data_IF_924999508065
#
_entry.id   IF_924999508065
#
_cell.length_a   1.000
_cell.length_b   1.000
_cell.length_c   1.000
_cell.angle_alpha   90.00
_cell.angle_beta   90.00
_cell.angle_gamma   90.00
#
_symmetry.space_group_name_H-M   'P 1'
#
loop_
_entity.id
_entity.type
_entity.pdbx_description
1 polymer ?
#
# COMPACT_ATOMS: atom_id res chain seq x y z
N UNK A 1 22.97 0.00 -11.15
CA UNK A 1 23.54 1.04 -10.02
C UNK A 1 23.00 2.49 -10.11
N UNK A 2 22.92 2.47 -8.90
CA UNK A 2 22.12 4.59 -8.58
C UNK A 2 23.81 5.08 -8.24
N UNK A 3 23.97 6.20 -8.67
CA UNK A 3 24.98 7.05 -8.08
C UNK A 3 24.96 7.83 -6.87
N UNK A 4 25.84 6.83 -5.83
CA UNK A 4 25.80 7.16 -4.35
C UNK A 4 25.81 8.54 -4.20
N UNK A 5 26.40 9.56 -4.66
CA UNK A 5 25.98 11.19 -4.37
C UNK A 5 24.73 12.15 -4.53
N UNK A 6 23.67 11.19 -5.17
CA UNK A 6 22.96 11.39 -5.55
C UNK A 6 21.75 11.26 -4.33
N UNK A 7 21.82 10.31 -3.57
CA UNK A 7 20.60 9.95 -2.45
C UNK A 7 19.61 11.00 -1.94
N UNK A 8 18.73 11.23 -2.59
CA UNK A 8 17.88 11.78 -1.95
C UNK A 8 17.76 11.43 -0.68
N UNK A 9 17.60 12.19 0.30
CA UNK A 9 17.69 11.96 2.00
C UNK A 9 15.93 11.69 2.41
N UNK A 10 15.00 12.27 1.65
CA UNK A 10 13.71 12.02 2.41
C UNK A 10 12.99 11.40 1.00
N UNK A 11 11.81 10.65 1.92
CA UNK A 11 11.16 9.87 0.73
C UNK A 11 10.06 10.63 0.11
N UNK A 12 9.72 11.90 0.62
CA UNK A 12 8.90 12.87 0.18
C UNK A 12 9.43 13.37 -1.14
N UNK A 13 10.38 13.60 -1.45
CA UNK A 13 11.45 14.62 -2.58
C UNK A 13 11.69 13.17 -3.70
N UNK A 14 10.99 12.11 -3.64
CA UNK A 14 11.23 11.46 -4.80
C UNK A 14 10.35 11.39 -5.35
N UNK A 15 8.73 11.62 -4.49
CA UNK A 15 7.62 11.95 -5.47
C UNK A 15 7.55 13.31 -5.96
N UNK A 16 7.65 14.78 -5.61
CA UNK A 16 7.66 15.49 -5.49
C UNK A 16 8.82 16.41 -6.85
N UNK A 17 9.88 15.39 -7.24
CA UNK A 17 10.80 15.45 -8.53
C UNK A 17 10.24 15.05 -9.70
N UNK A 18 8.94 14.39 -9.90
CA UNK A 18 8.33 13.56 -10.62
C UNK A 18 7.12 14.68 -11.36
N UNK A 19 8.27 15.49 -12.85
CA UNK A 19 7.16 16.12 -13.49
C UNK A 19 5.92 15.79 -14.21
N UNK A 20 4.60 15.78 -14.03
CA UNK A 20 3.19 15.16 -14.56
C UNK A 20 3.21 15.35 -15.61
N UNK A 21 3.30 13.82 -16.11
CA UNK A 21 3.46 12.98 -17.37
C UNK A 21 5.03 12.06 -17.89
N UNK A 22 5.51 12.27 -16.49
CA UNK A 22 6.76 11.44 -16.58
C UNK A 22 6.74 9.72 -16.52
N UNK A 23 6.97 9.13 -17.09
CA UNK A 23 6.88 7.71 -16.66
C UNK A 23 7.88 7.33 -15.53
N UNK A 24 7.50 7.34 -14.36
CA UNK A 24 8.83 6.62 -13.56
C UNK A 24 8.63 5.53 -13.20
N UNK A 25 10.36 4.71 -13.68
CA UNK A 25 10.43 3.91 -13.53
C UNK A 25 9.71 2.98 -12.02
N UNK A 26 8.50 2.79 -11.48
CA UNK A 26 8.04 1.85 -10.66
C UNK A 26 8.79 0.88 -10.25
N UNK A 27 9.18 1.59 -8.81
CA UNK A 27 9.89 0.24 -7.91
C UNK A 27 9.29 -1.10 -8.02
N UNK A 28 10.23 -1.70 -8.81
CA UNK A 28 9.49 -3.43 -9.10
C UNK A 28 10.15 -3.59 -10.53
N UNK A 29 10.69 -2.71 -11.83
CA UNK A 29 11.42 -3.12 -12.95
C UNK A 29 13.13 -3.18 -12.25
N UNK A 30 12.88 -3.90 -11.08
CA UNK A 30 14.36 -4.73 -11.48
C UNK A 30 14.48 -5.17 -13.24
N UNK A 31 15.32 -4.85 -13.98
CA UNK A 31 15.96 -4.79 -14.96
C UNK A 31 16.39 -6.49 -15.09
N UNK A 32 15.04 -7.24 -14.38
CA UNK A 32 15.25 -8.66 -15.00
C UNK A 32 15.01 -8.56 -16.44
N UNK A 33 16.04 -9.40 -17.21
CA UNK A 33 16.14 -9.19 -18.87
C UNK A 33 15.16 -9.89 -19.61
N UNK A 34 13.77 -9.94 -18.61
CA UNK A 34 12.60 -10.52 -19.97
C UNK A 34 12.21 -9.28 -20.92
N UNK A 35 11.35 -9.68 -21.61
CA UNK A 35 10.99 -8.78 -22.74
C UNK A 35 9.60 -7.46 -21.88
N UNK A 36 10.26 -5.96 -22.01
CA UNK A 36 9.71 -4.94 -21.52
C UNK A 36 8.08 -5.02 -21.55
N UNK A 37 7.56 -5.51 -22.40
CA UNK A 37 5.62 -5.70 -22.66
C UNK A 37 5.42 -6.71 -22.02
N UNK A 38 5.81 -7.98 -21.56
CA UNK A 38 5.61 -8.73 -20.44
C UNK A 38 5.91 -8.12 -19.05
N UNK A 39 6.73 -7.55 -18.91
CA UNK A 39 6.63 -7.19 -17.66
C UNK A 39 5.45 -5.90 -17.88
N UNK A 40 5.63 -4.89 -18.27
CA UNK A 40 4.31 -3.83 -18.21
C UNK A 40 2.93 -4.50 -18.52
N UNK A 41 2.86 -5.76 -18.74
CA UNK A 41 1.29 -6.39 -18.85
C UNK A 41 1.58 -6.74 -17.55
N UNK A 42 1.81 -7.32 -16.75
CA UNK A 42 1.90 -8.23 -14.90
C UNK A 42 2.14 -6.60 -14.37
N UNK A 43 2.67 -5.78 -14.40
CA UNK A 43 3.16 -4.62 -13.51
C UNK A 43 1.43 -3.37 -13.54
N UNK A 44 0.88 -3.28 -14.80
CA UNK A 44 0.07 -2.10 -15.44
C UNK A 44 -1.31 -1.73 -14.35
N UNK A 45 -1.63 -2.49 -13.96
CA UNK A 45 -2.91 -2.73 -13.24
C UNK A 45 -2.35 -1.74 -11.77
N UNK A 46 -1.32 -2.52 -11.39
CA UNK A 46 -0.45 -1.72 -9.94
C UNK A 46 0.01 -0.26 -10.29
N UNK A 47 -0.14 0.22 -11.45
CA UNK A 47 0.65 1.70 -11.53
C UNK A 47 -0.88 2.06 -11.54
N UNK A 48 -2.08 1.56 -12.19
CA UNK A 48 -3.12 2.63 -12.31
C UNK A 48 -3.74 2.54 -11.24
N UNK A 49 -3.39 1.45 -10.29
CA UNK A 49 -4.33 1.41 -8.64
C UNK A 49 -3.41 2.30 -7.71
N UNK A 50 -2.19 2.96 -8.08
CA UNK A 50 -1.44 3.93 -7.81
C UNK A 50 -1.90 4.99 -7.83
N UNK A 51 -2.50 5.58 -8.59
CA UNK A 51 -3.29 7.30 -9.01
C UNK A 51 -4.18 7.81 -7.68
N UNK A 52 -5.06 6.31 -6.97
CA UNK A 52 -5.74 6.57 -5.99
C UNK A 52 -5.57 6.15 -4.62
N UNK A 53 -4.56 5.09 -4.84
CA UNK A 53 -3.82 4.41 -3.62
C UNK A 53 -3.11 5.43 -2.79
N UNK A 54 -2.20 5.81 -3.85
CA UNK A 54 -1.51 6.87 -2.88
C UNK A 54 -2.07 7.92 -2.52
N UNK A 55 -3.08 8.64 -2.94
CA UNK A 55 -3.79 9.95 -2.42
C UNK A 55 -4.45 9.33 -0.82
N UNK A 56 -5.11 8.26 -1.17
CA UNK A 56 -5.62 7.34 -0.18
C UNK A 56 -5.29 7.68 1.53
N UNK A 57 -3.90 6.04 1.28
CA UNK A 57 -2.94 6.30 2.26
C UNK A 57 -2.34 8.08 2.67
N UNK A 58 -1.94 8.43 2.17
CA UNK A 58 -1.31 9.62 2.60
C UNK A 58 -2.59 10.55 3.51
N UNK A 59 -4.12 10.57 3.01
CA UNK A 59 -4.90 11.17 3.78
C UNK A 59 -5.54 10.35 4.93
N UNK A 60 -5.60 8.87 4.94
CA UNK A 60 -6.06 7.99 5.43
C UNK A 60 -5.82 8.75 6.99
N UNK A 61 -6.63 9.30 8.07
CA UNK A 61 -6.81 9.33 9.11
C UNK A 61 -6.96 8.14 9.84
N UNK A 62 -6.89 7.53 10.92
CA UNK A 62 -7.40 6.67 11.86
C UNK A 62 -7.89 7.56 13.54
N UNK A 63 -8.75 6.66 13.81
CA UNK A 63 -9.19 7.27 15.41
C UNK A 63 -7.97 7.44 16.85
N UNK A 64 -7.36 8.62 17.01
CA UNK A 64 -6.78 8.94 17.48
C UNK A 64 -6.87 8.47 18.92
N UNK A 65 -7.74 8.15 19.90
CA UNK A 65 -8.41 7.99 21.03
C UNK A 65 -7.99 6.21 21.04
N UNK A 66 -7.79 5.56 20.03
CA UNK A 66 -7.85 3.72 20.32
C UNK A 66 -6.34 3.61 21.09
N UNK A 67 -6.42 2.74 21.80
CA UNK A 67 -5.13 2.36 22.23
C UNK A 67 -5.07 1.15 22.29
N UNK A 68 -5.84 0.26 21.30
CA UNK A 68 -5.42 -1.07 20.56
C UNK A 68 -5.41 -1.31 19.57
N UNK A 69 -3.94 -1.74 19.18
CA UNK A 69 -3.43 -1.82 17.60
C UNK A 69 -4.11 -2.88 16.78
N UNK A 70 -5.01 -3.76 17.50
CA UNK A 70 -6.13 -4.67 16.31
C UNK A 70 -6.98 -3.78 16.10
N UNK A 71 -7.54 -3.36 16.88
CA UNK A 71 -8.79 -2.03 16.70
C UNK A 71 -8.72 -0.65 15.90
N UNK A 72 -7.48 -0.50 15.52
CA UNK A 72 -6.98 0.43 14.52
C UNK A 72 -6.73 -0.05 13.15
N UNK A 73 -5.75 -1.36 13.85
CA UNK A 73 -5.97 -2.57 12.17
C UNK A 73 -7.24 -2.68 11.45
N UNK A 74 -8.15 -2.93 12.29
CA UNK A 74 -9.75 -3.00 11.80
C UNK A 74 -10.40 -2.12 11.36
N UNK A 75 -10.31 -0.65 11.88
CA UNK A 75 -10.44 0.24 11.34
C UNK A 75 -10.12 1.02 9.75
N UNK A 76 -8.64 0.46 10.24
CA UNK A 76 -7.78 0.86 8.35
C UNK A 76 -8.88 -0.20 7.38
N UNK A 77 -8.95 -1.44 7.90
CA UNK A 77 -9.51 -2.79 6.80
C UNK A 77 -10.38 -2.28 6.45
N UNK A 78 -11.40 -2.06 6.79
CA UNK A 78 -13.10 -0.88 6.73
C UNK A 78 -12.63 0.26 5.84
N UNK A 79 -11.80 0.98 6.13
CA UNK A 79 -11.34 2.26 5.48
C UNK A 79 -10.92 2.24 3.74
N UNK A 80 -9.94 0.62 4.05
CA UNK A 80 -9.14 0.20 2.32
C UNK A 80 -10.20 -0.46 1.93
N UNK A 81 -11.47 -1.02 2.14
CA UNK A 81 -12.68 -1.80 1.92
C UNK A 81 -13.42 -0.55 1.18
N UNK A 82 -13.86 0.56 1.43
CA UNK A 82 -14.60 1.58 1.40
C UNK A 82 -14.16 2.38 0.16
N UNK A 83 -12.68 2.60 0.70
CA UNK A 83 -11.75 3.73 -0.42
C UNK A 83 -11.44 3.17 -1.34
N UNK A 84 -11.02 2.28 -1.75
CA UNK A 84 -10.78 1.31 -2.67
C UNK A 84 -11.03 0.06 -3.30
N UNK A 85 -12.06 -0.33 -2.45
CA UNK A 85 -12.77 -1.24 -3.14
C UNK A 85 -13.58 -1.55 -4.68
N UNK A 86 -14.02 -0.11 -4.82
CA UNK A 86 -14.27 0.24 -6.31
C UNK A 86 -13.26 0.08 -7.31
N UNK A 87 -12.53 0.32 -6.97
CA UNK A 87 -11.27 0.12 -7.89
C UNK A 87 -10.79 -1.16 -8.68
N UNK A 88 -10.80 -2.48 -7.69
CA UNK A 88 -10.54 -3.61 -8.10
C UNK A 88 -11.06 -4.79 -6.59
N UNK A 89 -11.88 -6.10 -7.33
CA UNK A 89 -12.42 -6.45 -6.54
C UNK A 89 -11.52 -7.29 -4.87
N UNK A 90 -10.50 -7.02 -5.79
CA UNK A 90 -8.88 -7.46 -4.61
C UNK A 90 -8.72 -6.95 -3.47
N UNK A 91 -9.34 -5.33 -3.73
CA UNK A 91 -9.41 -4.59 -2.72
C UNK A 91 -10.25 -5.08 -1.13
N UNK A 92 -10.87 -5.55 -1.56
CA UNK A 92 -12.51 -5.43 -0.63
C UNK A 92 -11.63 -7.35 -0.10
N UNK A 93 -11.24 -8.01 -1.00
CA UNK A 93 -10.57 -9.07 -0.61
C UNK A 93 -9.66 -8.89 0.23
N UNK A 94 -8.78 -8.15 0.20
CA UNK A 94 -7.26 -7.31 1.04
C UNK A 94 -8.60 -7.31 2.31
N UNK A 95 -9.39 -6.48 2.32
CA UNK A 95 -9.80 -6.03 3.64
C UNK A 95 -10.20 -7.11 4.34
N UNK A 96 -11.10 -8.24 3.75
CA UNK A 96 -11.11 -9.67 4.50
C UNK A 96 -10.31 -9.96 4.99
N UNK A 97 -9.18 -9.86 4.42
CA UNK A 97 -7.67 -10.79 4.64
C UNK A 97 -7.21 -9.86 6.10
N UNK A 98 -7.42 -8.74 5.73
CA UNK A 98 -6.69 -8.23 7.45
C UNK A 98 -7.31 -8.77 8.32
N UNK A 99 -8.89 -8.59 7.99
CA UNK A 99 -9.76 -8.91 9.10
C UNK A 99 -9.31 -10.27 9.65
N UNK A 100 -9.23 -11.43 9.25
CA UNK A 100 -8.94 -12.65 9.19
C UNK A 100 -7.40 -12.64 9.83
N UNK A 101 -6.65 -11.81 9.53
CA UNK A 101 -4.93 -12.13 10.03
C UNK A 101 -5.68 -11.74 11.81
N UNK A 102 -6.28 -9.92 11.74
CA UNK A 102 -6.66 -9.81 13.25
C UNK A 102 -7.13 -11.37 14.46
N UNK A 103 -8.33 -11.72 13.57
CA UNK A 103 -9.05 -12.73 14.01
C UNK A 103 -7.93 -13.76 14.79
N UNK A 104 -7.39 -13.87 13.63
CA UNK A 104 -6.53 -14.98 14.01
C UNK A 104 -5.12 -14.82 15.25
N UNK A 105 -4.84 -13.86 14.73
CA UNK A 105 -3.66 -12.86 16.02
C UNK A 105 -4.26 -13.28 17.57
N UNK A 106 -5.44 -12.90 17.27
CA UNK A 106 -6.29 -12.30 18.70
C UNK A 106 -6.77 -14.21 19.34
N UNK A 107 -6.84 -15.14 18.54
CA UNK A 107 -7.08 -16.47 19.19
C UNK A 107 -6.12 -16.98 19.43
N UNK A 108 -4.59 -16.79 18.69
CA UNK A 108 -2.94 -17.09 19.52
C UNK A 108 -2.41 -16.48 20.50
N UNK A 109 -3.03 -14.71 20.66
CA UNK A 109 -2.45 -14.21 21.31
C UNK A 109 -4.08 -13.83 22.40
N UNK A 110 -4.48 -14.41 23.29
CA UNK A 110 -5.48 -13.77 24.11
C UNK A 110 -5.07 -13.02 25.39
N UNK A 111 -5.95 -11.54 25.13
CA UNK A 111 -5.43 -11.26 26.54
C UNK A 111 -4.84 -11.73 27.88
N UNK A 112 -3.83 -12.36 28.68
CA UNK A 112 -3.33 -12.23 29.59
C UNK A 112 -4.87 -11.25 30.66
N UNK A 113 -5.04 -12.07 31.53
CA UNK A 113 -6.36 -11.79 32.33
C UNK A 113 -5.39 -11.36 33.51
N UNK A 114 -5.19 -10.12 33.81
CA UNK A 114 -4.15 -9.39 34.81
C UNK A 114 -5.54 -9.85 36.10
#
# INVERSE_FOLDING_TARGET
MVKPRERNTRYVDCVMTVPKNTLFPMCGMNLKASNPFVNLRKEYKGIFWQEEMIPFFQNLTLNKDTTDVCELYLEMAEKVRQGLGHIDPYFTKLADGMIAWIQGWRQLNPATKA
#
